data_IF_131476774269
#
_entry.id   IF_131476774269
#
_cell.length_a   1.000
_cell.length_b   1.000
_cell.length_c   1.000
_cell.angle_alpha   90.00
_cell.angle_beta   90.00
_cell.angle_gamma   90.00
#
_symmetry.space_group_name_H-M   'P 1'
#
loop_
_entity.id
_entity.type
_entity.pdbx_description
1 polymer ?
#
# COMPACT_ATOMS: atom_id res chain seq x y z
N UNK A 1 -22.72 -5.85 -3.92
CA UNK A 1 -21.21 -6.25 -3.10
C UNK A 1 -19.88 -6.03 -4.28
N UNK A 2 -19.05 -5.14 -3.39
CA UNK A 2 -17.77 -4.55 -4.31
C UNK A 2 -16.69 -6.00 -3.87
N UNK A 3 -16.39 -6.63 -4.84
CA UNK A 3 -15.20 -7.58 -4.87
C UNK A 3 -14.48 -7.28 -5.09
N UNK A 4 -14.19 -6.00 -6.02
CA UNK A 4 -13.07 -5.48 -6.69
C UNK A 4 -12.35 -5.01 -5.67
N UNK A 5 -12.66 -3.93 -4.73
CA UNK A 5 -11.84 -3.41 -4.22
C UNK A 5 -11.19 -4.66 -2.69
N UNK A 6 -11.70 -4.96 -2.52
CA UNK A 6 -11.10 -6.24 -1.57
C UNK A 6 -10.49 -7.14 -1.75
N UNK A 7 -9.71 -7.41 -3.28
CA UNK A 7 -9.19 -8.00 -4.37
C UNK A 7 -8.50 -7.02 -3.93
N UNK A 8 -8.41 -5.80 -4.22
CA UNK A 8 -6.59 -4.93 -4.67
C UNK A 8 -6.50 -4.58 -3.00
N UNK A 9 -7.10 -4.36 -2.09
CA UNK A 9 -7.10 -4.28 -0.22
C UNK A 9 -6.11 -5.41 0.17
N UNK A 10 -6.77 -6.68 -0.38
CA UNK A 10 -6.07 -8.03 -0.29
C UNK A 10 -4.70 -8.03 -0.74
N UNK A 11 -4.21 -7.92 -1.83
CA UNK A 11 -2.78 -8.10 -2.51
C UNK A 11 -1.94 -6.92 -1.91
N UNK A 12 -2.43 -6.08 -1.73
CA UNK A 12 -2.11 -4.61 -0.61
C UNK A 12 -1.24 -5.03 0.65
N UNK A 13 -2.05 -5.62 1.38
CA UNK A 13 -1.64 -6.52 2.79
C UNK A 13 -1.37 -7.58 2.73
N UNK A 14 -1.30 -8.46 1.73
CA UNK A 14 -0.14 -9.65 1.21
C UNK A 14 0.99 -8.89 1.21
N UNK A 15 1.13 -8.05 -0.01
CA UNK A 15 2.67 -7.83 -0.08
C UNK A 15 3.16 -7.31 1.26
N UNK A 16 2.60 -6.09 2.25
CA UNK A 16 3.30 -5.85 2.56
C UNK A 16 3.17 -6.65 4.20
N UNK A 17 2.70 -8.12 4.13
CA UNK A 17 2.85 -9.03 5.31
C UNK A 17 4.02 -9.50 4.82
N UNK A 18 4.23 -9.93 3.74
CA UNK A 18 5.42 -10.76 3.42
C UNK A 18 6.25 -10.01 3.24
N UNK A 19 6.34 -8.69 2.81
CA UNK A 19 7.35 -7.70 2.72
C UNK A 19 7.72 -8.01 1.12
N UNK A 20 6.96 -8.45 0.17
CA UNK A 20 6.97 -8.43 -1.16
C UNK A 20 6.35 -8.03 -2.21
N UNK A 21 6.75 -7.30 -3.11
CA UNK A 21 5.98 -7.02 -4.31
C UNK A 21 5.10 -7.52 -5.31
N UNK A 22 5.27 -8.86 -4.96
CA UNK A 22 5.26 -9.81 -6.44
C UNK A 22 3.16 -9.46 -6.10
N UNK A 23 2.55 -9.66 -4.88
CA UNK A 23 1.22 -9.59 -5.22
C UNK A 23 0.27 -8.31 -5.66
N UNK A 24 1.41 -7.39 -5.36
CA UNK A 24 0.51 -6.52 -6.23
C UNK A 24 1.94 -5.74 -7.42
N UNK A 25 2.40 -6.10 -7.99
CA UNK A 25 3.46 -5.72 -8.90
C UNK A 25 2.29 -5.62 -10.40
N UNK A 26 1.69 -6.85 -10.83
CA UNK A 26 1.34 -6.71 -11.86
C UNK A 26 0.13 -6.19 -12.03
N UNK A 27 -0.45 -4.96 -10.73
CA UNK A 27 -1.85 -4.53 -10.50
C UNK A 27 -1.88 -2.91 -10.59
N UNK A 28 -0.90 -2.26 -10.43
CA UNK A 28 -0.52 -1.19 -10.60
C UNK A 28 -0.42 -0.50 -11.71
N UNK A 29 -1.20 0.25 -12.08
CA UNK A 29 -1.32 1.36 -13.47
C UNK A 29 -0.20 1.77 -13.82
N UNK A 30 0.52 1.81 -15.06
CA UNK A 30 1.83 2.70 -15.15
C UNK A 30 1.75 4.33 -15.15
N UNK A 31 0.92 4.48 -14.79
CA UNK A 31 1.22 6.33 -14.20
C UNK A 31 0.45 6.11 -12.97
N UNK A 32 0.78 4.87 -11.74
CA UNK A 32 0.54 4.63 -10.71
C UNK A 32 1.07 6.30 -9.83
N UNK A 33 0.29 6.67 -8.89
CA UNK A 33 0.57 8.10 -7.89
C UNK A 33 0.66 7.40 -6.45
N UNK A 34 1.78 7.58 -5.94
CA UNK A 34 2.17 7.55 -4.42
C UNK A 34 2.54 8.64 -3.71
N UNK A 35 1.55 8.99 -2.64
CA UNK A 35 1.39 10.06 -2.08
C UNK A 35 1.90 9.79 -0.42
N UNK A 36 2.61 9.64 1.07
CA UNK A 36 2.68 9.86 1.65
C UNK A 36 2.45 11.33 2.59
N UNK A 37 1.62 11.64 3.53
CA UNK A 37 1.64 12.56 4.89
C UNK A 37 2.96 12.89 5.33
N UNK A 38 3.96 12.32 5.75
CA UNK A 38 5.12 12.60 5.83
C UNK A 38 6.07 12.80 4.98
N UNK A 39 5.60 12.78 3.54
CA UNK A 39 6.98 13.01 2.22
C UNK A 39 6.63 13.53 1.54
N UNK A 40 6.74 15.15 0.71
CA UNK A 40 6.26 15.95 0.44
C UNK A 40 6.60 15.59 -1.52
N UNK A 41 7.75 14.21 -1.72
CA UNK A 41 8.01 13.90 -2.90
C UNK A 41 6.88 13.06 -3.06
N UNK A 42 6.20 13.48 -4.34
CA UNK A 42 5.01 11.82 -4.87
C UNK A 42 5.90 11.22 -6.07
N UNK A 43 5.25 10.21 -5.90
CA UNK A 43 5.95 9.13 -7.14
C UNK A 43 4.74 8.92 -8.10
N UNK A 44 5.36 9.30 -9.24
CA UNK A 44 4.10 9.12 -10.42
C UNK A 44 4.27 8.02 -11.40
N UNK A 45 5.13 7.44 -11.70
CA UNK A 45 5.24 6.07 -12.17
C UNK A 45 5.23 4.85 -11.35
N UNK A 46 4.88 3.79 -11.79
CA UNK A 46 4.47 2.04 -10.89
C UNK A 46 5.94 2.07 -10.55
N UNK A 47 6.51 2.05 -11.56
CA UNK A 47 8.01 1.47 -11.46
C UNK A 47 8.91 2.45 -10.38
N UNK A 48 8.84 3.65 -9.92
CA UNK A 48 9.12 4.20 -9.08
C UNK A 48 8.77 3.63 -7.81
N UNK A 49 7.58 3.42 -7.57
CA UNK A 49 6.52 2.88 -6.33
C UNK A 49 6.93 1.84 -5.78
N UNK A 50 7.72 0.95 -7.15
CA UNK A 50 7.92 -0.53 -6.94
C UNK A 50 9.55 -0.44 -6.45
N UNK A 51 10.07 0.22 -6.53
CA UNK A 51 11.92 0.24 -6.69
C UNK A 51 11.73 0.86 -5.27
N UNK A 52 10.84 1.56 -5.10
CA UNK A 52 10.96 2.15 -3.49
C UNK A 52 10.40 1.51 -2.25
N UNK A 53 9.57 0.54 -2.61
CA UNK A 53 9.01 -0.45 -2.19
C UNK A 53 9.90 -1.81 -1.67
N UNK A 54 10.53 -2.02 -2.71
CA UNK A 54 11.83 -3.02 -2.63
C UNK A 54 12.82 -2.83 -1.92
N UNK A 55 13.38 -1.31 -1.65
CA UNK A 55 14.28 -0.96 -0.81
C UNK A 55 13.67 -0.92 0.17
N UNK A 56 12.56 -0.50 1.00
CA UNK A 56 11.97 -0.63 2.05
C UNK A 56 12.03 -1.81 2.21
N UNK A 57 11.17 -2.79 1.96
CA UNK A 57 11.10 -3.91 2.53
C UNK A 57 12.41 -4.46 2.69
N UNK A 58 13.55 -4.35 1.85
CA UNK A 58 14.19 -4.91 2.41
C UNK A 58 15.13 -4.74 3.48
N UNK A 59 15.29 -2.61 4.13
CA UNK A 59 15.65 -2.32 4.93
C UNK A 59 14.80 -2.96 6.07
N UNK A 60 13.32 -3.55 6.58
CA UNK A 60 12.43 -3.95 7.06
C UNK A 60 12.97 -5.21 7.45
N UNK A 61 13.19 -5.91 7.04
CA UNK A 61 14.10 -7.22 6.79
C UNK A 61 15.09 -7.65 7.20
N UNK A 62 16.08 -5.95 7.11
CA UNK A 62 17.04 -6.24 8.11
C UNK A 62 17.48 -5.68 9.32
N UNK A 63 16.59 -4.62 9.88
CA UNK A 63 16.27 -4.09 10.98
C UNK A 63 15.23 -5.16 12.13
N UNK A 64 14.73 -6.24 11.03
CA UNK A 64 13.80 -7.04 12.02
C UNK A 64 12.65 -6.30 12.47
N UNK A 65 12.04 -4.71 12.08
CA UNK A 65 10.68 -4.72 12.32
C UNK A 65 9.52 -5.25 12.13
N UNK A 66 8.75 -5.17 13.19
CA UNK A 66 7.45 -6.17 12.56
C UNK A 66 6.69 -5.02 12.10
N UNK A 67 6.43 -5.84 10.90
CA UNK A 67 5.32 -4.73 10.02
C UNK A 67 3.88 -5.74 10.09
N UNK A 68 2.66 -5.18 10.14
CA UNK A 68 1.40 -6.27 10.34
C UNK A 68 0.48 -5.34 9.13
N UNK A 69 -0.20 -5.48 8.69
CA UNK A 69 -1.10 -5.29 7.62
C UNK A 69 -2.35 -5.72 7.83
N UNK A 70 -2.91 -4.84 8.29
CA UNK A 70 -5.01 -5.11 7.54
C UNK A 70 -5.69 -4.88 6.70
N UNK A 71 -6.79 -5.26 5.97
CA UNK A 71 -8.01 -4.90 4.95
C UNK A 71 -9.54 -4.85 5.87
N UNK A 72 -9.91 -3.96 5.77
CA UNK A 72 -11.39 -4.33 6.23
C UNK A 72 -12.15 -4.19 5.14
N UNK A 73 -12.80 -5.36 5.43
CA UNK A 73 -14.19 -5.53 3.92
C UNK A 73 -14.78 -4.04 3.59
N UNK A 74 -14.99 -4.17 2.48
CA UNK A 74 -15.67 -2.92 1.68
C UNK A 74 -15.31 -1.59 2.20
N UNK A 75 -13.73 -1.67 2.58
CA UNK A 75 -13.08 -0.10 2.36
C UNK A 75 -12.23 -0.22 1.52
N UNK A 76 -11.79 0.98 1.33
CA UNK A 76 -10.94 1.61 0.15
C UNK A 76 -9.08 1.69 0.67
N UNK A 77 -8.97 0.98 1.88
CA UNK A 77 -7.81 1.51 2.63
C UNK A 77 -7.25 0.25 3.44
N UNK A 78 -5.83 -0.06 3.57
CA UNK A 78 -5.28 -1.11 4.78
C UNK A 78 -4.99 -0.30 5.96
N UNK A 79 -4.87 -0.84 6.76
CA UNK A 79 -4.19 -0.74 8.11
C UNK A 79 -2.82 -1.17 8.35
N UNK A 80 -1.65 -0.35 8.44
CA UNK A 80 -0.42 -0.53 8.25
C UNK A 80 0.13 -0.40 10.10
N UNK A 81 0.69 -1.40 10.89
CA UNK A 81 1.13 -1.06 12.06
C UNK A 81 2.49 -1.88 12.38
N UNK A 82 3.37 -0.67 12.75
CA UNK A 82 5.04 -1.12 12.50
C UNK A 82 4.98 -1.20 14.07
N UNK A 83 6.09 -2.39 14.67
CA UNK A 83 6.48 -2.41 16.12
C UNK A 83 5.54 -2.55 17.39
N UNK A 84 4.02 -2.98 16.65
CA UNK A 84 2.61 -3.00 17.67
C UNK A 84 2.49 -1.05 18.30
N UNK A 85 3.18 -0.17 17.11
CA UNK A 85 3.19 1.20 18.06
C UNK A 85 2.84 2.49 16.72
N UNK A 86 3.14 2.19 16.03
CA UNK A 86 3.28 3.17 14.70
C UNK A 86 2.24 2.55 13.59
N UNK A 87 0.93 3.61 13.53
CA UNK A 87 -0.46 2.75 12.98
C UNK A 87 -0.41 3.83 11.95
N UNK A 88 -0.97 3.68 10.47
CA UNK A 88 -0.88 4.48 9.45
C UNK A 88 -2.10 3.84 8.31
N UNK A 89 -2.50 4.76 7.70
CA UNK A 89 -3.56 3.73 7.01
C UNK A 89 -2.74 4.20 4.97
N UNK A 90 -3.46 3.03 4.45
CA UNK A 90 -3.27 3.30 2.92
C UNK A 90 -4.54 3.54 2.28
N UNK A 91 -4.93 4.60 1.13
CA UNK A 91 -5.83 4.70 1.07
C UNK A 91 -5.65 4.19 -0.92
N UNK A 92 -6.32 3.08 -1.18
CA UNK A 92 -6.47 2.98 -2.87
C UNK A 92 -7.06 3.31 -3.53
N UNK A 93 -6.94 4.12 -4.62
CA UNK A 93 -7.93 4.56 -5.56
C UNK A 93 -7.47 3.58 -7.02
N UNK A 94 -8.87 2.76 -7.54
CA UNK A 94 -8.62 1.77 -8.49
C UNK A 94 -9.53 2.36 -9.64
N UNK A 95 -8.97 2.44 -11.09
CA UNK A 95 -9.27 3.49 -12.13
C UNK A 95 -10.42 2.73 -12.76
N UNK A 96 -11.17 3.09 -14.00
CA UNK A 96 -11.97 2.06 -14.96
C UNK A 96 -11.75 0.83 -15.64
N UNK A 97 -9.84 0.68 -15.45
CA UNK A 97 -9.42 -0.53 -16.16
C UNK A 97 -9.07 -1.26 -15.16
N UNK A 98 -9.49 -1.35 -14.35
CA UNK A 98 -9.07 -2.81 -13.00
C UNK A 98 -7.71 -2.54 -12.42
N UNK A 99 -7.35 -1.48 -12.26
CA UNK A 99 -5.42 -1.33 -11.81
C UNK A 99 -5.89 -0.49 -10.81
N UNK A 100 -5.05 -0.28 -9.92
CA UNK A 100 -4.83 0.53 -9.04
C UNK A 100 -3.90 1.53 -9.85
N UNK A 101 -4.31 2.95 -9.65
CA UNK A 101 -4.24 4.10 -10.26
C UNK A 101 -3.20 5.06 -8.44
N UNK A 102 -3.59 4.51 -7.68
CA UNK A 102 -3.38 5.51 -6.74
C UNK A 102 -3.06 4.96 -5.08
N UNK A 103 -2.09 5.03 -4.61
CA UNK A 103 -2.22 4.78 -2.89
C UNK A 103 -1.58 6.01 -2.33
N UNK A 104 -2.29 6.44 -1.11
CA UNK A 104 -2.13 7.56 -0.46
C UNK A 104 -2.15 6.76 1.70
N UNK A 105 -0.50 7.39 1.44
CA UNK A 105 -0.43 6.55 3.16
C UNK A 105 -0.61 8.54 3.43
N UNK A 106 -1.93 7.81 4.93
CA UNK A 106 -1.34 8.71 5.90
C UNK A 106 -2.08 8.52 7.25
N UNK A 107 -1.87 9.66 8.12
CA UNK A 107 -2.27 8.91 9.86
C UNK A 107 -3.84 9.00 9.52
N UNK A 108 -4.18 7.14 10.58
CA UNK A 108 -5.04 6.42 10.75
C UNK A 108 -6.43 6.88 10.38
N UNK A 109 -6.34 8.18 11.86
CA UNK A 109 -8.03 8.69 11.72
C UNK A 109 -8.17 9.91 10.36
N UNK A 110 -7.11 10.19 9.12
CA UNK A 110 -8.38 9.98 8.08
C UNK A 110 -8.54 8.91 7.47
N UNK A 111 -8.31 8.25 7.10
CA UNK A 111 -8.80 6.84 7.03
C UNK A 111 -10.00 6.55 7.65
N UNK A 112 -11.18 6.78 6.48
CA UNK A 112 -12.78 6.55 6.53
C UNK A 112 -13.59 5.74 5.62
#
# INVERSE_FOLDING_TARGET
MDTTIDYFTKAFTSAWNSLDISPIESLLDDNFHYSSFWVLEEMTTAEQYLDYLKGKFATLRRSGSLVKAEHIPGKHFIILTQDNRNRCGIILTVNDLGLIARADMMPIEFCR
#
